data_IF_431282381495
#
_entry.id   IF_431282381495
#
_cell.length_a   1.000
_cell.length_b   1.000
_cell.length_c   1.000
_cell.angle_alpha   90.00
_cell.angle_beta   90.00
_cell.angle_gamma   90.00
#
_symmetry.space_group_name_H-M   'P 1'
#
loop_
_entity.id
_entity.type
_entity.pdbx_description
1 polymer ?
#
# COMPACT_ATOMS: atom_id res chain seq x y z
N UNK A 1 20.82 -4.28 8.63
CA UNK A 1 19.74 -4.05 9.98
C UNK A 1 19.24 -5.75 10.59
N UNK A 2 18.94 -5.30 11.95
CA UNK A 2 18.35 -5.92 12.61
C UNK A 2 16.86 -6.52 12.66
N UNK A 3 16.71 -7.33 12.75
CA UNK A 3 15.11 -8.43 13.09
C UNK A 3 14.25 -7.07 13.62
N UNK A 4 14.85 -6.47 14.84
CA UNK A 4 14.66 -5.77 15.74
C UNK A 4 14.00 -4.24 14.62
N UNK A 5 14.70 -4.00 13.27
CA UNK A 5 14.33 -2.84 12.67
C UNK A 5 13.23 -2.63 12.42
N UNK A 6 13.28 -4.53 11.45
CA UNK A 6 11.91 -4.77 10.61
C UNK A 6 10.58 -5.02 11.52
N UNK A 7 10.64 -5.70 12.88
CA UNK A 7 9.57 -5.55 13.69
C UNK A 7 9.62 -4.56 13.95
N UNK A 8 9.97 -3.39 14.49
CA UNK A 8 9.30 -1.85 14.39
C UNK A 8 8.99 -1.53 13.26
N UNK A 9 9.06 -1.18 11.99
CA UNK A 9 8.53 -0.70 11.06
C UNK A 9 6.97 -1.52 10.74
N UNK A 10 6.94 -2.15 11.28
CA UNK A 10 5.37 -3.01 11.58
C UNK A 10 4.44 -2.36 12.12
N UNK A 11 4.95 -1.19 13.20
CA UNK A 11 3.95 -0.41 14.38
C UNK A 11 3.84 0.95 13.82
N UNK A 12 4.57 1.60 12.59
CA UNK A 12 4.13 2.75 12.37
C UNK A 12 2.67 2.89 11.65
N UNK A 13 2.54 4.22 12.13
CA UNK A 13 0.86 4.10 11.92
C UNK A 13 0.46 4.92 10.25
N UNK A 14 -0.82 4.77 9.96
CA UNK A 14 -0.77 5.08 8.46
C UNK A 14 -1.23 6.47 8.60
N UNK A 15 -1.95 7.47 7.61
CA UNK A 15 -2.90 8.21 7.91
C UNK A 15 -2.67 9.63 8.30
N UNK A 16 -1.49 9.84 8.89
CA UNK A 16 -1.07 10.73 9.39
C UNK A 16 -1.57 12.48 9.31
N UNK A 17 -1.58 12.22 7.94
CA UNK A 17 -2.17 13.29 7.38
C UNK A 17 -3.49 13.48 6.69
N UNK A 18 -4.37 12.48 7.14
CA UNK A 18 -6.15 13.04 7.01
C UNK A 18 -6.26 12.89 8.19
N UNK A 19 -7.05 13.82 8.16
CA UNK A 19 -7.86 14.35 9.73
C UNK A 19 -8.98 13.11 10.30
N UNK A 20 -9.87 12.84 9.46
CA UNK A 20 -10.74 11.55 9.67
C UNK A 20 -10.02 10.16 9.82
N UNK A 21 -8.58 9.76 8.93
CA UNK A 21 -8.61 8.50 9.04
C UNK A 21 -7.34 8.34 9.96
N UNK A 22 -6.50 9.59 10.18
CA UNK A 22 -5.80 9.76 11.28
C UNK A 22 -5.88 8.82 12.80
N UNK A 23 -7.53 9.19 13.25
CA UNK A 23 -8.19 8.50 14.32
C UNK A 23 -7.80 6.39 14.28
N UNK A 24 -8.03 6.24 12.60
CA UNK A 24 -8.18 4.76 13.14
C UNK A 24 -6.81 3.95 13.53
N UNK A 25 -6.65 3.26 13.60
CA UNK A 25 -5.86 2.28 13.91
C UNK A 25 -4.91 1.31 13.21
N UNK A 26 -4.62 2.09 12.08
CA UNK A 26 -4.13 1.39 11.18
C UNK A 26 -2.48 1.26 10.84
N UNK A 27 -1.58 0.62 11.09
CA UNK A 27 -0.47 0.22 10.85
C UNK A 27 -0.08 -0.65 9.72
N UNK A 28 1.38 -0.06 8.86
CA UNK A 28 2.31 -1.01 8.31
C UNK A 28 1.94 -2.33 8.18
N UNK A 29 1.95 -3.08 9.38
CA UNK A 29 1.83 -4.59 9.07
C UNK A 29 0.20 -4.82 8.72
N UNK A 30 -0.39 -3.60 9.42
CA UNK A 30 -2.24 -4.27 9.36
C UNK A 30 -2.82 -4.42 7.71
N UNK A 31 -1.88 -3.03 6.96
CA UNK A 31 -1.76 -2.80 5.60
C UNK A 31 -1.71 -4.09 4.87
N UNK A 32 -0.39 -4.11 5.20
CA UNK A 32 0.25 -5.29 4.20
C UNK A 32 -0.38 -6.15 3.92
N UNK A 33 -0.96 -6.89 5.56
CA UNK A 33 -1.15 -7.91 5.07
C UNK A 33 -2.56 -8.36 4.67
N UNK A 34 -3.29 -7.14 5.08
CA UNK A 34 -4.64 -6.65 3.81
C UNK A 34 -4.34 -7.15 2.14
N UNK A 35 -3.26 -6.15 2.00
CA UNK A 35 -2.93 -6.46 0.83
C UNK A 35 -2.60 -7.54 0.49
N UNK A 36 -1.83 -8.22 0.83
CA UNK A 36 -1.28 -9.51 0.86
C UNK A 36 -2.60 -10.65 0.55
N UNK A 37 -3.73 -10.29 1.24
CA UNK A 37 -4.97 -10.79 1.16
C UNK A 37 -6.01 -10.91 -0.19
N UNK A 38 -5.80 -9.32 -0.21
CA UNK A 38 -6.31 -8.93 -1.78
C UNK A 38 -5.29 -10.04 -2.77
N UNK A 39 -3.99 -9.55 -2.70
CA UNK A 39 -3.59 -10.30 -3.89
C UNK A 39 -3.97 -11.68 -4.00
N UNK A 40 -3.99 -12.85 -2.66
CA UNK A 40 -4.16 -13.86 -2.51
C UNK A 40 -5.83 -14.20 -3.48
N UNK A 41 -6.48 -13.52 -2.62
CA UNK A 41 -7.96 -13.49 -3.31
C UNK A 41 -8.43 -13.24 -4.48
N UNK A 42 -7.56 -12.51 -5.15
CA UNK A 42 -7.72 -12.42 -6.85
C UNK A 42 -6.66 -12.86 -7.83
N UNK A 43 -5.73 -13.20 -7.00
CA UNK A 43 -4.98 -13.96 -8.00
C UNK A 43 -4.25 -15.33 -7.33
N UNK A 44 -4.99 -16.12 -6.69
CA UNK A 44 -4.56 -17.38 -5.78
C UNK A 44 -3.14 -17.82 -6.24
N UNK A 45 -2.86 -17.85 -7.38
CA UNK A 45 -1.48 -18.15 -8.06
C UNK A 45 -0.36 -17.29 -7.70
N UNK A 46 -0.20 -16.28 -7.01
CA UNK A 46 0.52 -15.30 -6.75
C UNK A 46 1.65 -15.82 -6.47
N UNK A 47 3.06 -14.83 -6.93
CA UNK A 47 4.28 -15.19 -6.71
C UNK A 47 4.28 -15.05 -5.19
N UNK A 48 5.84 -16.09 -4.90
CA UNK A 48 5.94 -15.70 -3.44
C UNK A 48 6.97 -13.85 -3.00
N UNK A 49 7.30 -14.02 -4.09
CA UNK A 49 7.85 -12.43 -4.61
C UNK A 49 6.95 -11.51 -4.43
N UNK A 50 5.90 -11.68 -5.13
CA UNK A 50 4.67 -10.62 -5.07
C UNK A 50 4.15 -10.32 -3.38
N UNK A 51 3.85 -11.67 -2.95
CA UNK A 51 3.28 -11.38 -2.01
C UNK A 51 4.30 -11.02 -0.79
N UNK A 52 5.51 -11.02 -0.80
CA UNK A 52 6.62 -10.72 0.45
C UNK A 52 6.64 -8.80 -0.60
N UNK A 53 6.09 -8.35 -1.37
CA UNK A 53 6.25 -7.08 -1.50
C UNK A 53 4.83 -6.95 -0.85
N UNK A 54 4.00 -7.20 -0.81
CA UNK A 54 2.59 -7.25 -0.56
C UNK A 54 2.96 -6.36 1.14
N UNK A 55 3.88 -7.28 1.56
CA UNK A 55 3.33 -7.55 3.40
C UNK A 55 4.86 -6.49 3.75
N UNK A 56 5.83 -5.75 2.84
CA UNK A 56 6.71 -5.12 3.21
C UNK A 56 7.04 -3.06 2.47
N UNK A 57 6.24 -3.17 1.05
CA UNK A 57 6.13 -2.15 0.31
C UNK A 57 6.77 -0.84 0.98
N UNK A 58 5.41 -0.60 1.74
CA UNK A 58 6.05 0.72 2.60
C UNK A 58 6.35 1.15 4.07
N UNK A 59 7.31 -0.46 4.43
CA UNK A 59 8.40 -0.59 5.58
C UNK A 59 9.42 0.77 5.65
N UNK A 60 9.58 0.96 4.15
CA UNK A 60 10.27 2.37 3.94
C UNK A 60 10.20 3.93 4.68
N UNK A 61 8.88 3.43 4.51
CA UNK A 61 8.60 4.68 6.05
C UNK A 61 8.36 5.07 7.34
N UNK A 62 9.02 3.98 7.81
CA UNK A 62 9.39 3.77 9.27
C UNK A 62 10.87 4.83 9.26
N UNK A 63 11.62 5.01 8.37
CA UNK A 63 12.41 5.80 8.13
C UNK A 63 12.69 7.06 7.89
N UNK A 64 11.58 7.45 6.85
CA UNK A 64 11.20 8.85 5.95
C UNK A 64 9.74 9.40 6.34
N UNK A 65 9.05 8.76 7.46
CA UNK A 65 7.62 8.98 7.99
C UNK A 65 6.66 8.65 6.52
N UNK A 66 5.29 8.83 6.86
CA UNK A 66 4.36 8.23 6.26
C UNK A 66 4.03 9.75 5.41
N UNK A 67 4.05 10.11 3.98
CA UNK A 67 4.47 10.82 3.10
C UNK A 67 2.87 10.67 2.25
N UNK A 68 2.14 11.92 1.82
CA UNK A 68 0.44 11.50 1.41
C UNK A 68 0.78 11.46 -0.06
N UNK A 69 0.17 10.55 -0.63
CA UNK A 69 -0.14 9.93 -1.96
C UNK A 69 -0.01 11.13 -2.81
N UNK A 70 -0.88 12.29 -2.35
CA UNK A 70 -0.49 13.94 -3.37
C UNK A 70 1.03 14.57 -3.60
N UNK A 71 1.85 14.61 -2.77
CA UNK A 71 3.29 14.85 -2.47
C UNK A 71 4.06 13.38 -2.84
N UNK A 72 3.57 12.17 -2.93
CA UNK A 72 4.86 11.33 -3.46
C UNK A 72 5.36 11.15 -4.57
N UNK A 73 4.43 12.07 -5.56
CA UNK A 73 5.47 12.34 -7.14
C UNK A 73 6.14 13.31 -7.14
N UNK A 74 7.17 13.61 -5.57
CA UNK A 74 8.20 14.16 -5.79
C UNK A 74 9.43 12.81 -5.71
N UNK A 75 9.92 13.38 -6.79
CA UNK A 75 11.17 11.63 -7.19
C UNK A 75 12.32 11.74 -5.85
N UNK A 76 12.38 12.59 -5.28
CA UNK A 76 13.66 12.55 -4.13
C UNK A 76 12.75 12.02 -2.68
N UNK A 77 11.61 11.58 -2.42
CA UNK A 77 11.00 11.28 -1.55
C UNK A 77 10.68 9.63 -1.84
N UNK A 78 10.11 9.54 -2.65
CA UNK A 78 10.33 8.03 -3.58
C UNK A 78 11.69 7.43 -3.34
N UNK A 79 12.80 7.95 -3.60
CA UNK A 79 14.05 7.65 -3.88
C UNK A 79 14.49 7.48 -2.48
N UNK A 80 14.14 7.77 -1.39
CA UNK A 80 14.44 8.02 0.00
C UNK A 80 13.97 6.86 0.75
N UNK A 81 12.27 6.61 -0.09
CA UNK A 81 11.04 5.60 0.72
C UNK A 81 12.21 4.38 0.33
N UNK A 82 12.43 4.13 -1.26
CA UNK A 82 13.08 2.82 -1.61
C UNK A 82 14.61 2.46 -1.47
N UNK A 83 15.29 3.84 -0.53
CA UNK A 83 16.61 3.52 -0.24
C UNK A 83 16.28 2.89 1.15
N UNK A 84 15.30 3.47 1.67
CA UNK A 84 15.15 3.22 3.07
C UNK A 84 14.79 1.14 3.15
N UNK A 85 14.11 1.27 2.32
CA UNK A 85 13.01 -0.24 1.93
C UNK A 85 14.57 -1.02 1.61
N UNK A 86 15.37 -0.63 0.92
CA UNK A 86 16.94 -1.82 0.33
C UNK A 86 17.58 -2.43 1.52
N UNK A 87 17.32 -0.73 2.75
CA UNK A 87 18.40 -1.18 3.49
C UNK A 87 17.58 -1.59 4.89
N UNK A 88 16.14 -1.94 4.91
CA UNK A 88 15.09 -2.60 5.99
C UNK A 88 15.69 -4.32 5.69
N UNK A 89 15.08 -4.71 4.14
CA UNK A 89 15.11 -5.80 3.15
C UNK A 89 16.10 -5.50 2.03
N UNK A 90 17.68 -5.78 2.84
CA UNK A 90 18.31 -6.18 1.62
C UNK A 90 18.10 -7.44 0.66
N UNK A 91 17.84 -7.47 -0.75
CA UNK A 91 18.13 -8.32 -1.85
C UNK A 91 16.50 -9.03 -2.30
N UNK A 92 15.59 -7.76 -1.42
CA UNK A 92 14.44 -8.02 -1.77
C UNK A 92 14.21 -8.58 -3.03
N UNK A 93 13.97 -9.52 -4.06
CA UNK A 93 13.51 -10.02 -5.65
C UNK A 93 12.77 -9.05 -6.50
N UNK A 94 13.25 -8.52 -7.67
CA UNK A 94 12.50 -7.47 -8.26
C UNK A 94 11.28 -8.02 -8.75
N UNK A 95 10.11 -6.58 -8.76
CA UNK A 95 8.40 -7.67 -9.53
C UNK A 95 8.42 -7.08 -10.70
N UNK A 96 8.46 -8.18 -11.49
CA UNK A 96 7.84 -8.34 -13.09
C UNK A 96 7.18 -6.84 -13.02
N UNK A 97 6.69 -6.29 -14.22
CA UNK A 97 5.74 -5.40 -14.46
C UNK A 97 4.45 -5.32 -14.01
N UNK A 98 4.03 -6.62 -14.45
CA UNK A 98 2.46 -7.53 -14.12
C UNK A 98 2.12 -7.44 -12.37
N UNK A 99 3.51 -7.87 -12.10
CA UNK A 99 3.12 -8.06 -10.40
C UNK A 99 3.12 -6.60 -9.88
N UNK A 100 3.81 -5.50 -10.43
CA UNK A 100 4.42 -4.16 -9.74
C UNK A 100 2.23 -3.81 -10.24
N UNK A 101 1.74 -3.67 -11.54
CA UNK A 101 0.19 -3.21 -11.26
C UNK A 101 -0.45 -3.98 -10.59
N UNK A 102 -0.45 -5.08 -10.40
CA UNK A 102 -0.98 -5.98 -8.99
C UNK A 102 -0.93 -5.75 -7.65
N UNK A 103 0.14 -5.18 -7.49
CA UNK A 103 0.67 -5.20 -6.46
C UNK A 103 0.23 -3.27 -6.15
N UNK A 104 0.11 -2.36 -7.03
CA UNK A 104 -0.41 -1.10 -7.06
C UNK A 104 -2.06 -0.84 -6.60
N UNK A 105 -2.56 -2.02 -7.30
CA UNK A 105 -4.34 -2.33 -7.55
C UNK A 105 -4.32 -2.68 -6.01
N UNK A 106 -3.93 -3.52 -5.52
CA UNK A 106 -4.14 -4.15 -3.74
C UNK A 106 -4.03 -3.23 -3.05
N UNK A 107 -2.72 -2.27 -3.18
CA UNK A 107 -2.70 -1.33 -2.28
C UNK A 107 -3.44 -0.07 -2.14
N UNK A 108 -4.26 -0.11 -3.41
CA UNK A 108 -5.10 1.54 -3.73
C UNK A 108 -6.33 0.89 -2.88
N UNK A 109 -6.91 -0.64 -3.74
CA UNK A 109 -7.89 -1.07 -3.35
C UNK A 109 -7.75 -1.19 -1.62
N UNK A 110 -6.76 -1.63 -0.52
CA UNK A 110 -6.64 -1.63 0.66
C UNK A 110 -7.16 -0.55 1.23
N UNK A 111 -6.76 0.66 0.64
CA UNK A 111 -6.60 2.46 1.39
C UNK A 111 -8.15 2.36 1.16
N UNK A 112 -8.49 2.30 -0.02
CA UNK A 112 -10.01 2.87 -0.44
C UNK A 112 -11.63 1.87 0.59
N UNK A 113 -11.08 0.34 0.63
CA UNK A 113 -12.01 -0.01 1.46
C UNK A 113 -11.18 -0.08 3.05
N UNK A 114 -10.82 0.58 3.14
CA UNK A 114 -10.25 1.10 4.96
C UNK A 114 -10.77 2.29 4.62
N UNK A 115 -10.98 3.53 4.20
CA UNK A 115 -11.86 4.66 3.87
C UNK A 115 -13.52 4.25 4.06
N UNK A 116 -13.65 3.64 3.45
CA UNK A 116 -15.27 3.05 3.02
C UNK A 116 -15.48 2.68 4.34
N UNK A 117 -15.20 1.82 4.95
CA UNK A 117 -14.99 0.90 6.22
C UNK A 117 -15.23 1.90 7.86
N UNK A 118 -14.39 2.47 7.54
CA UNK A 118 -13.99 3.78 8.84
C UNK A 118 -14.57 5.11 8.55
N UNK A 119 -15.00 6.10 7.67
CA UNK A 119 -15.32 6.93 7.27
C UNK A 119 -15.79 6.92 5.79
N UNK A 120 -16.78 6.48 5.50
CA UNK A 120 -17.41 6.21 4.05
C UNK A 120 -17.45 7.96 3.93
N UNK A 121 -17.54 8.77 4.52
CA UNK A 121 -18.02 10.52 4.25
C UNK A 121 -17.24 10.89 3.55
N UNK A 122 -15.54 10.45 3.79
CA UNK A 122 -14.50 11.22 2.91
C UNK A 122 -14.24 11.08 1.09
N UNK A 123 -15.22 9.73 1.18
CA UNK A 123 -15.34 9.17 -0.29
C UNK A 123 -15.91 10.13 -1.66
N UNK A 124 -16.18 11.28 -1.18
CA UNK A 124 -16.96 12.07 -1.85
C UNK A 124 -16.03 13.43 -2.26
N UNK A 125 -14.55 13.41 -1.40
CA UNK A 125 -14.00 14.60 -1.40
C UNK A 125 -12.33 13.79 -1.49
N UNK A 126 -11.51 15.20 -1.85
CA UNK A 126 -9.86 14.63 -1.84
C UNK A 126 -9.33 13.76 -2.58
N UNK A 127 -9.68 13.43 -3.79
CA UNK A 127 -8.91 12.72 -4.98
C UNK A 127 -9.92 11.32 -4.98
N UNK A 128 -10.81 10.85 -3.59
CA UNK A 128 -11.44 9.65 -3.65
C UNK A 128 -12.17 8.97 -4.83
N UNK A 129 -12.94 10.25 -5.41
CA UNK A 129 -13.35 9.69 -6.68
C UNK A 129 -12.70 9.52 -8.31
N UNK A 130 -11.46 9.80 -7.81
CA UNK A 130 -10.26 9.57 -8.86
C UNK A 130 -9.77 8.43 -8.98
N UNK A 131 -9.74 7.78 -7.41
CA UNK A 131 -9.35 7.13 -6.85
C UNK A 131 -9.77 5.54 -7.27
N UNK A 132 -11.48 5.76 -6.86
CA UNK A 132 -12.96 4.75 -7.25
C UNK A 132 -12.41 4.55 -8.99
N UNK A 133 -12.65 5.56 -9.66
CA UNK A 133 -11.93 5.60 -11.35
C UNK A 133 -10.97 4.64 -11.51
N UNK A 134 -10.35 5.10 -11.23
CA UNK A 134 -8.62 4.55 -11.39
C UNK A 134 -8.74 2.36 -11.37
N UNK A 135 -9.17 2.70 -9.93
CA UNK A 135 -9.99 1.28 -9.29
C UNK A 135 -10.53 0.40 -10.53
N UNK A 136 -12.01 1.03 -10.56
CA UNK A 136 -12.70 0.06 -11.93
C UNK A 136 -11.79 0.23 -12.94
N UNK A 137 -11.31 1.06 -13.53
CA UNK A 137 -10.43 1.19 -14.72
C UNK A 137 -9.03 -0.29 -14.66
N UNK A 138 -8.60 -0.12 -13.62
CA UNK A 138 -7.34 -0.84 -13.45
C UNK A 138 -8.14 -2.58 -12.96
N UNK A 139 -9.60 -2.68 -12.28
CA UNK A 139 -9.93 -3.93 -12.28
C UNK A 139 -10.36 -4.51 -13.46
N UNK A 140 -10.56 -3.80 -14.88
CA UNK A 140 -10.68 -4.25 -15.85
C UNK A 140 -9.79 -4.51 -16.32
N UNK A 141 -8.33 -3.70 -16.66
CA UNK A 141 -7.19 -4.32 -17.55
C UNK A 141 -6.28 -5.38 -16.78
N UNK A 142 -6.79 -5.28 -15.27
CA UNK A 142 -6.15 -7.00 -14.74
C UNK A 142 -6.86 -7.88 -14.47
N UNK A 143 -8.01 -8.06 -14.88
CA UNK A 143 -9.46 -9.34 -15.63
C UNK A 143 -9.75 -9.44 -14.08
N UNK A 144 -10.11 -8.52 -13.35
CA UNK A 144 -10.48 -8.69 -11.89
C UNK A 144 -11.64 -8.18 -11.60
N UNK A 145 -13.00 -8.56 -10.79
CA UNK A 145 -13.97 -8.26 -10.24
C UNK A 145 -13.75 -8.25 -8.86
N UNK A 146 -13.96 -6.42 -8.64
CA UNK A 146 -14.27 -6.32 -7.34
C UNK A 146 -15.72 -5.01 -7.35
N UNK A 147 -16.10 -4.93 -5.77
CA UNK A 147 -17.30 -4.25 -5.73
C UNK A 147 -16.73 -3.47 -5.01
N UNK A 148 -16.37 -2.12 -5.79
CA UNK A 148 -16.20 -0.82 -4.78
C UNK A 148 -17.46 -0.02 -4.07
#
# INVERSE_FOLDING_TARGET
>A
MTLNTQFRASFVRRWHTHPELAQTVDTLAGHGGRVARIILKLWPDASSTLLHWALVHDDGESMVGDVPATTKGATVIHEQERAALDRIWPGLPELTPDEYERLRFADRLDAWMWAKHHAPHVLIGDGWPECRRWLVEQADALGVAVTL
#
